data_IF_734401815639
#
_entry.id   IF_734401815639
#
_cell.length_a   1.000
_cell.length_b   1.000
_cell.length_c   1.000
_cell.angle_alpha   90.00
_cell.angle_beta   90.00
_cell.angle_gamma   90.00
#
_symmetry.space_group_name_H-M   'P 1'
#
loop_
_entity.id
_entity.type
_entity.pdbx_description
1 polymer ?
#
# COMPACT_ATOMS: atom_id res chain seq x y z
N UNK A 1 -14.19 8.73 -0.55
CA UNK A 1 -14.05 8.68 0.71
C UNK A 1 -15.04 8.16 1.88
N UNK A 2 -15.57 6.93 1.87
CA UNK A 2 -16.61 7.08 3.12
C UNK A 2 -16.20 6.72 4.69
N UNK A 3 -16.58 6.52 5.43
CA UNK A 3 -16.84 6.32 6.49
C UNK A 3 -18.09 5.85 6.98
N UNK A 4 -17.69 4.89 8.50
CA UNK A 4 -19.04 4.42 9.56
C UNK A 4 -19.19 5.50 10.74
N UNK A 5 -20.32 5.25 11.03
CA UNK A 5 -20.87 6.39 12.34
C UNK A 5 -19.83 6.16 13.59
N UNK A 6 -19.16 4.91 13.84
CA UNK A 6 -18.31 5.07 14.91
C UNK A 6 -16.57 5.60 14.61
N UNK A 7 -16.21 5.60 13.09
CA UNK A 7 -15.53 6.34 13.07
C UNK A 7 -15.52 7.70 12.68
N UNK A 8 -16.38 8.41 12.13
CA UNK A 8 -17.01 9.74 12.33
C UNK A 8 -17.21 10.48 13.72
N UNK A 9 -17.85 9.47 15.12
CA UNK A 9 -17.71 10.19 16.12
C UNK A 9 -16.79 10.01 16.51
N UNK A 10 -15.98 9.55 16.18
CA UNK A 10 -14.23 10.16 16.38
C UNK A 10 -13.86 11.36 16.76
N UNK A 11 -14.08 12.04 15.43
CA UNK A 11 -13.82 13.38 15.24
C UNK A 11 -14.26 14.36 14.94
N UNK A 12 -15.87 14.15 15.25
CA UNK A 12 -16.72 15.38 15.26
C UNK A 12 -16.26 16.52 16.23
N UNK A 13 -15.64 16.19 17.21
CA UNK A 13 -15.00 17.19 18.38
C UNK A 13 -16.39 18.12 18.82
N UNK A 14 -16.23 19.11 19.14
CA UNK A 14 -17.12 20.19 19.83
C UNK A 14 -18.23 21.14 18.83
N UNK A 15 -18.28 20.27 17.38
CA UNK A 15 -19.26 20.80 16.59
C UNK A 15 -20.52 20.64 16.83
N UNK A 16 -21.60 21.04 16.78
CA UNK A 16 -23.08 21.44 17.17
C UNK A 16 -23.86 21.25 15.84
N UNK A 17 -23.42 21.23 14.70
CA UNK A 17 -24.27 20.68 13.47
C UNK A 17 -23.88 19.74 12.94
N UNK A 18 -24.75 19.20 11.98
CA UNK A 18 -24.34 18.23 10.88
C UNK A 18 -23.19 18.07 10.29
N UNK A 19 -23.05 19.74 9.68
CA UNK A 19 -22.08 20.34 8.90
C UNK A 19 -21.05 20.53 9.36
N UNK A 20 -20.88 21.42 10.27
CA UNK A 20 -19.40 21.36 11.16
C UNK A 20 -18.78 20.27 11.66
N UNK A 21 -19.59 18.65 11.67
CA UNK A 21 -19.33 17.22 12.53
C UNK A 21 -18.69 16.93 11.00
N UNK A 22 -19.47 17.16 10.33
CA UNK A 22 -19.15 16.19 8.73
C UNK A 22 -17.54 16.60 7.81
N UNK A 23 -17.76 18.58 8.35
CA UNK A 23 -16.75 19.08 8.19
C UNK A 23 -14.74 18.47 8.76
N UNK A 24 -14.80 18.84 10.03
CA UNK A 24 -14.54 17.70 10.87
C UNK A 24 -13.87 16.27 10.48
N UNK A 25 -15.07 15.64 10.02
CA UNK A 25 -14.54 14.21 10.13
C UNK A 25 -13.68 14.32 8.25
N UNK A 26 -14.12 15.32 7.59
CA UNK A 26 -13.37 15.43 6.49
C UNK A 26 -12.00 15.85 6.58
N UNK A 27 -11.95 16.72 7.32
CA UNK A 27 -10.39 16.96 7.60
C UNK A 27 -9.55 16.23 8.52
N UNK A 28 -10.00 14.97 8.80
CA UNK A 28 -9.09 13.94 9.29
C UNK A 28 -8.94 12.84 8.22
N UNK A 29 -9.94 12.94 6.91
CA UNK A 29 -9.83 11.86 5.78
C UNK A 29 -8.48 12.30 5.12
N UNK A 30 -8.82 13.72 5.21
CA UNK A 30 -7.37 14.71 4.43
C UNK A 30 -6.47 14.43 5.09
N UNK A 31 -6.20 14.04 6.68
CA UNK A 31 -5.09 13.76 6.65
C UNK A 31 -4.24 12.66 6.08
N UNK A 32 -5.51 11.70 5.88
CA UNK A 32 -5.14 10.14 5.79
C UNK A 32 -4.48 10.37 4.61
N UNK A 33 -5.69 11.05 3.74
CA UNK A 33 -5.69 10.94 1.83
C UNK A 33 -4.20 11.88 2.01
N UNK A 34 -3.50 12.57 2.59
CA UNK A 34 -2.45 13.73 2.26
C UNK A 34 -0.99 12.88 2.29
N UNK A 35 -1.42 11.87 3.49
CA UNK A 35 -0.05 10.69 3.91
C UNK A 35 -0.04 9.92 2.49
N UNK A 36 -1.33 9.45 2.69
CA UNK A 36 -1.40 8.01 0.95
C UNK A 36 -0.68 8.90 -0.26
N UNK A 37 -1.12 9.84 -0.35
CA UNK A 37 -0.52 10.52 -1.65
C UNK A 37 0.79 10.96 -2.04
N UNK A 38 1.21 11.44 -0.57
CA UNK A 38 2.68 11.50 -0.57
C UNK A 38 3.64 10.39 -0.80
N UNK A 39 3.06 9.14 -0.56
CA UNK A 39 3.87 7.71 -0.99
C UNK A 39 3.22 7.34 -2.30
N UNK A 40 2.13 7.30 -2.84
CA UNK A 40 1.61 7.39 -4.42
C UNK A 40 2.12 8.28 -5.47
N UNK A 41 2.10 9.06 -5.15
CA UNK A 41 2.73 10.24 -5.97
C UNK A 41 4.64 9.87 -6.12
N UNK A 42 5.13 9.86 -5.09
CA UNK A 42 6.29 9.35 -4.76
C UNK A 42 6.83 7.79 -5.94
N UNK A 43 6.07 7.33 -5.28
CA UNK A 43 6.89 5.68 -5.92
C UNK A 43 5.78 5.42 -6.99
N UNK A 44 4.23 5.89 -7.84
CA UNK A 44 3.69 5.25 -9.15
C UNK A 44 3.45 6.66 -9.75
N UNK A 45 3.52 7.50 -9.58
CA UNK A 45 3.13 8.83 -9.77
C UNK A 45 1.36 8.90 -9.98
N UNK A 46 0.89 8.51 -9.01
CA UNK A 46 -0.36 8.33 -8.51
C UNK A 46 -0.83 9.57 -7.84
N UNK A 47 -1.80 10.24 -8.05
CA UNK A 47 -2.39 11.39 -6.80
C UNK A 47 -4.00 10.60 -6.90
N UNK A 48 -4.40 10.94 -5.62
CA UNK A 48 -5.84 10.66 -5.34
C UNK A 48 -6.86 11.82 -5.28
N UNK A 49 -7.91 12.20 -5.49
CA UNK A 49 -8.51 12.88 -5.18
C UNK A 49 -10.04 12.86 -4.97
N UNK A 50 -10.04 13.51 -3.32
CA UNK A 50 -11.63 13.31 -2.98
C UNK A 50 -12.70 13.95 -4.30
N UNK A 51 -13.86 13.29 -4.36
CA UNK A 51 -15.15 14.04 -5.16
C UNK A 51 -15.73 14.72 -4.21
N UNK A 52 -16.07 15.68 -5.67
CA UNK A 52 -17.01 16.82 -3.99
C UNK A 52 -18.10 16.58 -3.85
N UNK A 53 -18.76 15.43 -3.64
CA UNK A 53 -19.88 15.15 -3.04
C UNK A 53 -19.24 14.45 -1.77
N UNK A 54 -18.30 14.07 -1.72
CA UNK A 54 -17.38 13.15 -0.83
C UNK A 54 -18.58 13.68 0.59
N UNK A 55 -18.90 14.90 1.11
CA UNK A 55 -19.66 14.37 2.52
C UNK A 55 -20.85 13.73 2.19
N UNK A 56 -21.14 13.45 1.29
CA UNK A 56 -22.62 12.40 0.84
C UNK A 56 -22.46 11.16 1.66
N UNK A 57 -20.75 10.92 1.83
CA UNK A 57 -20.80 9.78 2.30
C UNK A 57 -19.74 9.37 4.04
N UNK A 58 -20.16 10.72 4.10
CA UNK A 58 -19.65 11.04 5.67
C UNK A 58 -20.61 10.50 6.42
N UNK A 59 -20.67 9.27 7.42
CA UNK A 59 -21.97 8.99 8.44
C UNK A 59 -21.10 9.45 10.09
N UNK A 60 -21.47 10.07 11.02
CA UNK A 60 -21.36 10.13 12.12
C UNK A 60 -22.36 9.53 13.63
N UNK A 61 -23.05 8.94 13.24
CA UNK A 61 -24.28 8.34 14.36
C UNK A 61 -24.11 6.33 14.12
N UNK A 62 -23.29 5.93 15.02
CA UNK A 62 -23.72 4.57 14.33
C UNK A 62 -24.82 3.94 14.50
N UNK A 63 -25.89 4.49 15.04
CA UNK A 63 -27.23 4.02 14.77
C UNK A 63 -27.90 4.62 13.84
N UNK A 64 -27.55 4.90 13.19
CA UNK A 64 -28.40 5.46 11.95
C UNK A 64 -27.60 5.67 10.12
N UNK A 65 -26.11 4.97 10.77
CA UNK A 65 -25.42 4.91 9.20
C UNK A 65 -25.97 3.25 8.49
N UNK A 66 -25.38 3.25 7.44
CA UNK A 66 -25.85 2.32 6.83
C UNK A 66 -25.48 0.78 6.80
N UNK A 67 -23.79 0.92 7.56
CA UNK A 67 -23.01 0.14 7.90
C UNK A 67 -23.31 -1.26 9.19
N UNK A 68 -23.17 -2.20 9.33
CA UNK A 68 -23.66 -3.19 10.11
C UNK A 68 -22.61 -4.46 10.17
N UNK A 69 -21.46 -3.83 10.15
CA UNK A 69 -20.07 -5.16 10.06
C UNK A 69 -19.74 -5.50 8.81
N UNK A 70 -20.77 -5.45 8.06
CA UNK A 70 -20.61 -5.74 6.49
C UNK A 70 -19.94 -4.82 5.62
N UNK A 71 -18.90 -4.84 5.82
CA UNK A 71 -17.98 -3.40 4.69
C UNK A 71 -18.54 -3.31 3.52
N UNK A 72 -17.46 -4.08 3.00
CA UNK A 72 -17.02 -4.48 1.47
C UNK A 72 -18.00 -4.01 0.53
N UNK A 73 -19.18 -4.85 0.80
CA UNK A 73 -20.50 -5.36 -0.64
C UNK A 73 -20.92 -3.83 -0.42
N UNK A 74 -21.34 -3.83 1.31
CA UNK A 74 -22.20 -2.30 1.98
C UNK A 74 -21.35 -1.16 1.43
N UNK A 75 -20.00 -0.63 1.14
CA UNK A 75 -19.15 0.11 1.03
C UNK A 75 -19.84 0.80 -0.51
N UNK A 76 -19.19 -0.78 -1.54
CA UNK A 76 -19.88 -0.21 -2.70
C UNK A 76 -21.54 0.13 -3.33
N UNK A 77 -22.36 -0.02 -2.04
CA UNK A 77 -23.39 -0.22 -2.58
C UNK A 77 -23.95 1.19 -2.19
N UNK A 78 -23.70 2.05 -1.21
CA UNK A 78 -23.96 3.14 -0.26
C UNK A 78 -22.94 4.12 -1.46
N UNK A 79 -21.28 4.18 -2.03
CA UNK A 79 -21.30 4.78 -2.67
C UNK A 79 -21.45 4.96 -4.15
N UNK A 80 -22.39 3.75 -4.56
CA UNK A 80 -23.19 3.54 -5.77
C UNK A 80 -24.48 4.55 -5.62
N UNK A 81 -25.38 4.41 -4.49
CA UNK A 81 -26.04 4.88 -4.23
C UNK A 81 -26.36 6.70 -4.36
N UNK A 82 -24.96 6.84 -3.94
CA UNK A 82 -25.10 8.33 -2.95
C UNK A 82 -24.58 8.83 -4.13
N UNK A 83 -22.96 8.41 -4.62
CA UNK A 83 -22.18 9.43 -5.61
C UNK A 83 -22.29 9.24 -6.83
N UNK A 84 -23.14 7.63 -7.28
CA UNK A 84 -23.08 7.35 -8.34
C UNK A 84 -22.04 6.45 -9.09
N UNK A 85 -21.80 5.46 -9.78
CA UNK A 85 -21.16 4.69 -10.67
C UNK A 85 -19.69 5.75 -11.44
N UNK A 86 -20.31 6.09 -12.12
CA UNK A 86 -19.93 7.04 -12.93
C UNK A 86 -19.24 8.10 -12.97
N UNK A 87 -19.17 8.80 -11.27
CA UNK A 87 -18.67 9.85 -10.73
C UNK A 87 -17.50 9.88 -9.53
N UNK A 88 -16.64 8.42 -9.76
CA UNK A 88 -15.76 8.16 -8.73
C UNK A 88 -14.84 6.55 -9.59
N UNK A 89 -13.65 6.89 -9.35
CA UNK A 89 -12.88 5.86 -9.94
C UNK A 89 -12.13 4.56 -8.68
N UNK A 90 -12.20 4.67 -7.20
CA UNK A 90 -12.12 3.99 -6.76
C UNK A 90 -12.82 4.44 -5.33
N UNK A 91 -13.22 3.11 -4.23
CA UNK A 91 -14.17 3.81 -3.83
C UNK A 91 -13.75 3.21 -2.27
N UNK A 92 -13.46 3.47 -0.97
CA UNK A 92 -12.65 3.19 0.23
C UNK A 92 -13.59 3.62 1.35
N UNK A 93 -14.01 2.89 2.37
CA UNK A 93 -14.40 2.95 3.91
C UNK A 93 -13.40 3.31 5.15
N UNK A 94 -13.61 3.91 5.67
CA UNK A 94 -12.73 3.90 7.39
C UNK A 94 -13.98 3.74 8.04
N UNK A 95 -13.69 2.71 9.11
CA UNK A 95 -14.56 2.30 10.49
C UNK A 95 -13.35 1.88 11.08
N UNK A 96 -13.77 1.22 12.70
CA UNK A 96 -13.03 1.12 14.24
C UNK A 96 -12.82 0.13 14.17
N UNK A 97 -13.33 -1.33 13.57
CA UNK A 97 -13.10 -2.81 13.38
C UNK A 97 -11.43 -2.80 13.04
N UNK A 98 -11.32 -3.91 13.38
CA UNK A 98 -9.87 -4.01 13.20
C UNK A 98 -9.61 -4.70 12.03
N UNK A 99 -8.65 -4.58 11.42
CA UNK A 99 -7.66 -5.24 9.41
C UNK A 99 -8.43 -4.04 8.38
N UNK A 100 -7.99 -4.68 7.65
CA UNK A 100 -8.49 -4.31 6.07
C UNK A 100 -9.16 -5.02 4.84
N UNK A 101 -9.63 -5.08 4.26
CA UNK A 101 -9.65 -5.76 2.92
C UNK A 101 -10.07 -5.21 1.32
N UNK A 102 -9.19 -4.90 0.46
CA UNK A 102 -9.69 -4.19 -0.33
C UNK A 102 -10.77 -4.49 -1.38
N UNK A 103 -11.52 -5.62 -0.90
CA UNK A 103 -12.66 -6.44 -1.52
C UNK A 103 -12.05 -6.87 -3.24
N UNK A 104 -10.96 -6.54 -3.70
CA UNK A 104 -11.00 -7.14 -4.73
C UNK A 104 -9.32 -6.54 -5.31
N UNK A 105 -8.61 -7.51 -6.07
CA UNK A 105 -7.27 -6.56 -6.63
C UNK A 105 -7.46 -6.02 -8.03
N UNK A 106 -6.39 -5.53 -8.15
CA UNK A 106 -6.57 -4.69 -9.40
C UNK A 106 -8.22 -4.00 -9.53
N UNK A 107 -8.98 -3.21 -8.74
CA UNK A 107 -10.64 -3.05 -10.05
C UNK A 107 -10.86 -1.79 -9.84
N UNK A 108 -10.05 -0.54 -9.52
CA UNK A 108 -9.69 0.35 -9.79
C UNK A 108 -10.86 0.58 -11.05
N UNK A 109 -11.63 1.75 -11.46
CA UNK A 109 -12.17 1.94 -12.82
C UNK A 109 -13.07 0.69 -13.09
N UNK A 110 -12.89 -0.71 -12.26
CA UNK A 110 -14.15 -1.45 -12.91
C UNK A 110 -15.49 -1.73 -11.64
N UNK A 111 -16.63 -1.04 -12.44
CA UNK A 111 -17.69 -1.22 -12.03
C UNK A 111 -18.22 -2.09 -11.33
N UNK A 112 -18.82 -2.09 -10.02
CA UNK A 112 -19.53 -3.02 -9.15
C UNK A 112 -17.97 -3.20 -8.56
N UNK A 113 -17.23 -3.12 -8.65
CA UNK A 113 -15.96 -3.65 -7.78
C UNK A 113 -15.33 -2.43 -6.79
N UNK A 114 -15.33 -1.48 -7.85
CA UNK A 114 -14.09 -0.34 -7.31
C UNK A 114 -14.62 0.45 -6.18
N UNK A 115 -15.54 0.35 -5.40
CA UNK A 115 -16.22 0.84 -4.09
C UNK A 115 -15.80 -0.23 -3.43
N UNK A 116 -15.11 -1.32 -3.25
CA UNK A 116 -15.47 -2.23 -2.24
C UNK A 116 -14.42 -2.16 -0.84
N UNK A 117 -13.37 -1.46 -1.22
CA UNK A 117 -12.20 -1.50 -0.21
C UNK A 117 -12.83 -1.14 1.07
N UNK A 118 -11.82 -0.94 2.13
CA UNK A 118 -12.15 -1.18 3.85
C UNK A 118 -11.13 -1.18 4.44
N UNK A 119 -10.69 -0.07 5.32
CA UNK A 119 -9.85 0.08 6.25
C UNK A 119 -10.29 0.26 7.82
N UNK A 120 -10.10 -0.67 8.96
CA UNK A 120 -10.44 -0.52 10.02
C UNK A 120 -9.56 -0.67 11.21
N UNK A 121 -9.73 0.09 12.30
CA UNK A 121 -8.51 0.33 13.45
C UNK A 121 -9.49 1.16 14.49
N UNK A 122 -9.09 0.61 15.75
CA UNK A 122 -10.16 1.20 17.26
C UNK A 122 -8.91 3.07 17.50
N UNK A 123 -7.92 2.97 16.88
CA UNK A 123 -6.87 4.34 16.43
C UNK A 123 -6.75 4.54 15.39
N UNK A 124 -7.72 5.39 14.70
CA UNK A 124 -7.71 5.21 13.32
C UNK A 124 -6.58 6.18 12.69
N UNK A 125 -5.87 6.15 13.11
CA UNK A 125 -4.78 7.80 13.18
C UNK A 125 -3.32 7.52 12.78
N UNK A 126 -2.50 8.31 12.03
CA UNK A 126 -0.84 7.95 12.08
C UNK A 126 -0.54 6.97 11.11
N UNK A 127 0.57 6.76 10.91
CA UNK A 127 0.95 5.84 9.80
C UNK A 127 1.02 4.29 10.49
N UNK A 128 0.53 4.06 11.24
CA UNK A 128 -0.13 2.22 11.80
C UNK A 128 -1.57 2.68 11.06
N UNK A 129 -2.05 3.48 10.94
CA UNK A 129 -3.75 3.75 10.25
C UNK A 129 -3.16 3.78 8.56
N UNK A 130 -2.88 5.22 8.42
CA UNK A 130 -2.06 5.52 7.46
C UNK A 130 -1.44 4.58 6.37
N UNK A 131 -0.68 3.83 6.75
CA UNK A 131 0.31 3.37 5.66
C UNK A 131 0.52 1.81 6.12
N UNK A 132 0.15 1.44 7.07
CA UNK A 132 0.47 -0.45 7.35
C UNK A 132 -1.07 -1.25 6.85
N UNK A 133 -2.36 0.03 6.92
CA UNK A 133 -3.42 -0.48 6.65
C UNK A 133 -4.11 0.31 5.26
N UNK A 134 -4.31 1.56 5.56
CA UNK A 134 -5.40 2.17 4.13
C UNK A 134 -4.07 2.50 2.88
N UNK A 135 -2.71 2.36 2.82
CA UNK A 135 -1.93 2.70 2.16
C UNK A 135 -2.13 0.92 1.16
N UNK A 136 -2.11 -0.13 2.31
CA UNK A 136 -1.95 -1.29 1.70
C UNK A 136 -2.88 -1.95 0.96
N UNK A 137 -4.72 -1.77 1.75
CA UNK A 137 -5.11 -1.89 1.34
C UNK A 137 -6.05 -1.09 -0.52
N UNK A 138 -5.71 0.00 -1.02
CA UNK A 138 -5.73 0.58 -1.63
C UNK A 138 -4.43 0.29 -3.12
N UNK A 139 -3.24 -0.17 -2.46
CA UNK A 139 -2.35 -0.72 -2.74
C UNK A 139 -3.15 -2.46 -3.68
N UNK A 140 -3.61 -2.78 -3.39
CA UNK A 140 -4.60 -4.01 -3.54
C UNK A 140 -5.62 -3.77 -4.25
N UNK A 141 -6.16 -2.74 -4.08
CA UNK A 141 -7.67 -1.77 -4.92
C UNK A 141 -6.71 -1.91 -6.51
N UNK A 142 -5.49 -1.34 -5.93
CA UNK A 142 -4.40 -1.01 -7.62
C UNK A 142 -3.78 -2.46 -8.02
N UNK A 143 -3.96 -3.17 -7.43
CA UNK A 143 -3.03 -4.44 -8.76
C UNK A 143 -1.77 -4.89 -7.77
N UNK A 144 -1.60 -4.51 -6.55
CA UNK A 144 -0.78 -5.05 -5.62
C UNK A 144 -1.10 -6.26 -5.23
N UNK A 145 -0.29 -7.28 -4.43
CA UNK A 145 -0.29 -8.70 -4.28
C UNK A 145 0.87 -8.11 -3.06
N UNK A 146 0.63 -9.28 -1.69
CA UNK A 146 1.15 -9.61 -1.04
C UNK A 146 2.42 -9.92 -1.75
N UNK A 147 3.75 -9.19 -0.76
CA UNK A 147 5.01 -9.35 -0.56
C UNK A 147 5.58 -10.63 0.42
N UNK A 148 4.97 -10.61 1.53
CA UNK A 148 5.70 -11.69 2.32
C UNK A 148 5.88 -12.88 2.47
N UNK A 149 6.33 -13.68 2.70
CA UNK A 149 6.63 -14.92 2.51
C UNK A 149 6.67 -15.92 3.96
N UNK A 150 6.30 -16.22 4.59
CA UNK A 150 5.98 -17.03 5.67
C UNK A 150 5.08 -17.94 5.88
N UNK A 151 4.39 -18.27 7.32
CA UNK A 151 3.27 -18.93 7.62
C UNK A 151 1.99 -18.57 8.51
N UNK A 152 1.63 -18.92 8.59
CA UNK A 152 0.38 -18.80 9.51
C UNK A 152 -0.80 -17.27 8.81
N UNK A 153 -0.60 -16.18 9.73
CA UNK A 153 -0.70 -15.14 8.92
C UNK A 153 -0.33 -14.30 7.90
N UNK A 154 0.70 -14.86 7.87
CA UNK A 154 1.90 -14.12 7.16
C UNK A 154 2.15 -15.52 5.46
N UNK A 155 1.22 -16.55 5.52
CA UNK A 155 1.13 -17.12 4.32
C UNK A 155 1.54 -17.22 3.18
N UNK A 156 2.23 -17.54 2.54
CA UNK A 156 2.52 -17.23 1.01
C UNK A 156 1.08 -17.29 0.03
N UNK A 157 0.86 -16.11 -0.59
CA UNK A 157 -0.23 -16.24 -1.13
C UNK A 157 0.06 -17.01 -2.73
N UNK A 158 1.10 -17.38 -3.23
CA UNK A 158 1.33 -17.94 -4.25
C UNK A 158 1.01 -17.33 -5.42
N UNK A 159 0.98 -15.59 -5.45
CA UNK A 159 1.14 -14.85 -6.46
C UNK A 159 2.37 -14.75 -7.38
N UNK A 160 3.83 -15.04 -6.88
CA UNK A 160 4.74 -14.65 -7.30
C UNK A 160 5.39 -13.85 -7.20
N UNK A 161 4.60 -13.18 -5.89
CA UNK A 161 5.14 -11.45 -5.37
C UNK A 161 5.95 -11.68 -3.86
N UNK A 162 5.59 -12.84 -3.26
CA UNK A 162 6.51 -12.33 -2.00
C UNK A 162 7.94 -12.88 -1.90
N UNK A 163 8.21 -11.77 -2.13
CA UNK A 163 9.67 -11.92 -2.07
C UNK A 163 10.63 -10.87 -1.13
N UNK A 164 9.72 -11.18 -0.17
CA UNK A 164 9.93 -10.64 1.80
C UNK A 164 10.33 -11.31 2.18
N UNK A 165 11.47 -11.35 3.09
CA UNK A 165 11.12 -12.64 4.23
C UNK A 165 10.66 -12.52 5.63
N UNK A 166 9.50 -13.40 5.92
CA UNK A 166 8.83 -13.34 6.63
C UNK A 166 7.87 -12.39 6.91
N UNK A 167 7.43 -11.59 7.68
CA UNK A 167 6.26 -10.33 7.39
C UNK A 167 6.85 -9.36 6.54
N UNK A 168 7.85 -8.89 5.42
CA UNK A 168 8.12 -8.91 4.81
C UNK A 168 8.49 -6.76 5.36
N UNK A 169 8.55 -5.68 5.11
CA UNK A 169 8.94 -4.67 5.40
C UNK A 169 8.08 -3.51 4.37
N UNK A 170 7.90 -3.86 3.36
CA UNK A 170 7.63 -2.74 2.66
C UNK A 170 5.71 -2.60 2.36
N UNK A 171 5.43 -1.79 1.96
CA UNK A 171 3.85 -1.73 2.39
C UNK A 171 2.84 -2.59 2.24
N UNK A 172 2.97 -3.49 1.24
CA UNK A 172 2.28 -4.78 0.67
C UNK A 172 2.91 -6.25 1.35
N UNK A 173 3.70 -5.93 2.50
CA UNK A 173 4.16 -6.83 3.82
C UNK A 173 2.84 -6.54 4.42
N UNK A 174 3.41 -7.38 5.65
CA UNK A 174 2.26 -7.70 6.99
C UNK A 174 3.82 -7.16 8.18
N UNK A 175 4.32 -6.59 8.34
CA UNK A 175 5.43 -5.96 9.21
C UNK A 175 4.24 -5.76 10.68
N UNK A 176 4.84 -6.21 11.88
CA UNK A 176 4.17 -6.47 12.94
C UNK A 176 3.25 -6.90 13.11
N UNK A 177 2.61 -8.10 12.64
CA UNK A 177 1.30 -8.91 12.78
C UNK A 177 1.95 -10.67 11.96
N UNK A 178 2.93 -10.82 11.77
CA UNK A 178 3.39 -12.07 12.01
C UNK A 178 4.15 -13.03 13.10
N UNK A 179 3.59 -12.77 13.80
CA UNK A 179 4.18 -13.38 15.29
C UNK A 179 5.14 -14.50 14.95
N UNK A 180 6.28 -14.23 15.63
CA UNK A 180 7.88 -15.01 15.48
C UNK A 180 8.53 -14.38 14.16
N UNK A 181 7.54 -14.25 13.39
CA UNK A 181 8.03 -13.87 11.76
C UNK A 181 8.17 -12.94 11.49
N UNK A 182 8.21 -11.65 12.38
CA UNK A 182 8.32 -10.03 11.98
C UNK A 182 9.92 -9.66 11.57
N UNK A 183 9.68 -8.90 10.89
CA UNK A 183 10.90 -8.56 10.20
C UNK A 183 11.23 -6.94 10.34
N UNK A 184 10.04 -6.35 10.45
CA UNK A 184 9.72 -5.15 10.91
C UNK A 184 8.89 -4.69 11.53
N UNK A 185 8.39 -3.75 12.99
CA UNK A 185 7.39 -3.70 13.69
C UNK A 185 6.06 -2.76 12.88
N UNK A 186 6.62 -2.36 12.11
CA UNK A 186 5.68 -1.52 11.10
C UNK A 186 6.28 -1.35 9.69
N UNK A 187 5.06 -1.46 8.74
CA UNK A 187 5.50 -0.86 7.06
C UNK A 187 6.50 0.60 6.71
N UNK A 188 7.48 -0.01 6.36
CA UNK A 188 8.56 1.17 5.76
C UNK A 188 7.49 1.72 4.35
N UNK A 189 7.34 2.93 4.62
CA UNK A 189 6.71 3.88 3.50
C UNK A 189 6.73 3.55 1.81
N UNK A 190 7.10 2.99 1.54
CA UNK A 190 7.88 2.26 0.03
C UNK A 190 7.10 0.96 -0.71
N UNK A 191 6.57 0.86 -1.63
CA UNK A 191 6.33 0.12 -2.40
C UNK A 191 7.75 -1.35 -2.53
N UNK A 192 7.24 -2.51 -2.64
CA UNK A 192 8.13 -3.19 -3.21
C UNK A 192 7.97 -3.55 -5.18
N UNK A 193 9.54 -3.48 -5.51
CA UNK A 193 9.58 -3.40 -6.92
C UNK A 193 8.82 -4.23 -7.66
N UNK A 194 7.85 -5.69 -7.01
CA UNK A 194 6.94 -6.11 -7.62
C UNK A 194 5.43 -5.62 -7.73
N UNK A 195 5.46 -4.72 -6.29
CA UNK A 195 4.28 -3.73 -6.51
C UNK A 195 4.17 -2.74 -7.43
N UNK A 196 5.45 -2.07 -7.61
CA UNK A 196 5.51 -0.99 -8.33
C UNK A 196 5.47 -1.99 -9.97
N UNK A 197 5.85 -2.73 -10.55
CA UNK A 197 5.29 -3.61 -11.23
C UNK A 197 4.25 -3.76 -11.88
N UNK A 198 3.63 -4.71 -10.92
CA UNK A 198 2.35 -5.25 -11.04
C UNK A 198 0.97 -3.87 -10.97
N UNK A 199 1.13 -3.20 -10.13
CA UNK A 199 0.30 -1.85 -9.92
C UNK A 199 0.33 -0.92 -11.50
N UNK A 200 1.82 -0.66 -11.78
CA UNK A 200 1.91 0.02 -13.11
C UNK A 200 1.26 -0.86 -14.33
N UNK A 201 1.47 -2.19 -14.26
CA UNK A 201 0.76 -2.65 -15.15
C UNK A 201 -0.62 -3.17 -15.48
N UNK A 202 -1.33 -2.94 -14.00
CA UNK A 202 -2.46 -3.07 -13.97
C UNK A 202 -3.51 -1.62 -14.15
N UNK A 203 -3.02 -0.62 -14.43
CA UNK A 203 -3.38 0.75 -14.50
C UNK A 203 -3.19 1.52 -15.63
N UNK A 204 -2.33 0.39 -16.50
CA UNK A 204 -1.88 0.68 -18.03
C UNK A 204 -2.57 0.31 -18.90
N UNK A 205 -3.62 -0.90 -18.58
CA UNK A 205 -4.23 -2.00 -19.43
C UNK A 205 -5.62 -2.45 -19.15
N UNK A 206 -6.36 -2.70 -19.73
CA UNK A 206 -7.82 -3.07 -19.39
C UNK A 206 -8.68 -2.14 -18.66
N UNK A 207 -9.62 -2.46 -17.82
CA UNK A 207 -10.50 -1.47 -17.67
C UNK A 207 -10.16 -0.76 -16.30
N UNK A 208 -8.96 -1.07 -15.89
CA UNK A 208 -8.33 -0.08 -14.85
C UNK A 208 -7.22 0.51 -15.56
N UNK A 209 -6.98 0.94 -16.49
CA UNK A 209 -6.34 1.95 -17.65
C UNK A 209 -7.53 3.54 -18.18
N UNK A 210 -8.68 2.80 -17.71
CA UNK A 210 -10.17 4.05 -18.64
C UNK A 210 -10.41 5.27 -17.58
N UNK A 211 -10.12 5.14 -16.69
CA UNK A 211 -10.82 6.33 -16.03
C UNK A 211 -9.64 7.21 -15.19
N UNK A 212 -8.81 6.79 -15.53
CA UNK A 212 -7.63 7.88 -14.65
C UNK A 212 -7.98 9.73 -15.96
N UNK A 213 -7.56 10.81 -15.43
CA UNK A 213 -6.75 11.86 -15.79
C UNK A 213 -5.49 12.10 -16.01
N UNK A 214 -5.10 11.72 -17.13
CA UNK A 214 -3.21 12.21 -17.70
C UNK A 214 -2.70 13.67 -17.10
N UNK A 215 -2.28 13.37 -15.87
CA UNK A 215 -1.44 15.10 -15.32
C UNK A 215 -0.03 15.11 -16.38
N UNK A 216 -0.34 15.85 -17.46
CA UNK A 216 1.00 15.85 -17.75
C UNK A 216 2.13 16.50 -16.67
N UNK A 217 3.30 16.49 -16.84
CA UNK A 217 4.25 16.53 -16.04
C UNK A 217 5.70 16.87 -16.77
N UNK A 218 6.04 17.89 -16.97
CA UNK A 218 7.59 17.93 -17.49
C UNK A 218 8.63 16.73 -17.08
N UNK A 219 8.30 16.00 -15.36
CA UNK A 219 9.75 15.06 -15.31
C UNK A 219 9.76 14.11 -16.17
N UNK A 220 10.83 13.89 -16.37
CA UNK A 220 11.09 12.34 -17.59
C UNK A 220 11.21 11.01 -15.84
N UNK A 221 11.33 9.75 -16.46
CA UNK A 221 11.53 8.76 -15.52
C UNK A 221 12.87 8.23 -15.70
N UNK A 222 13.99 8.53 -14.83
CA UNK A 222 14.99 7.41 -14.55
C UNK A 222 15.11 6.51 -15.15
N UNK A 223 16.50 6.27 -15.69
CA UNK A 223 16.91 4.54 -15.93
C UNK A 223 17.95 4.48 -14.81
N UNK A 224 17.25 2.69 -14.87
CA UNK A 224 18.23 1.63 -13.50
C UNK A 224 19.13 0.82 -14.44
N UNK A 225 20.24 -0.06 -14.01
CA UNK A 225 21.46 -0.29 -14.14
C UNK A 225 21.56 -1.53 -13.13
N UNK A 226 20.94 -2.72 -12.75
CA UNK A 226 21.53 -3.35 -11.96
C UNK A 226 23.36 -3.62 -11.76
N UNK A 227 24.11 -3.89 -13.50
CA UNK A 227 25.32 -4.35 -13.77
C UNK A 227 25.04 -5.74 -13.88
N UNK A 228 27.07 -6.44 -13.99
CA UNK A 228 26.58 -7.81 -14.55
C UNK A 228 26.38 -8.83 -13.74
N UNK A 229 26.16 -9.69 -13.84
CA UNK A 229 25.81 -11.04 -12.83
C UNK A 229 26.88 -11.56 -12.79
N UNK A 230 27.48 -11.92 -11.03
CA UNK A 230 28.27 -12.19 -10.51
C UNK A 230 27.95 -13.96 -9.85
N UNK A 231 29.06 -15.02 -9.93
CA UNK A 231 28.93 -15.97 -9.38
C UNK A 231 29.98 -15.90 -8.04
N UNK A 232 29.41 -16.39 -7.04
CA UNK A 232 30.32 -16.11 -5.68
C UNK A 232 30.22 -17.37 -4.92
N UNK A 233 30.93 -17.83 -3.94
CA UNK A 233 30.68 -18.69 -2.74
C UNK A 233 29.61 -18.74 -2.01
N UNK A 234 29.29 -19.98 -1.46
CA UNK A 234 28.43 -19.70 -0.39
C UNK A 234 28.51 -19.01 0.64
N UNK A 235 27.87 -18.42 1.46
CA UNK A 235 28.29 -17.84 2.29
C UNK A 235 29.28 -16.82 2.25
N UNK A 236 29.45 -15.98 1.07
CA UNK A 236 30.45 -15.16 1.14
C UNK A 236 29.37 -13.62 0.89
N UNK A 237 30.36 -12.59 1.98
CA UNK A 237 29.39 -11.70 1.92
C UNK A 237 30.02 -10.78 0.92
N UNK A 238 28.61 -9.79 -0.19
CA UNK A 238 29.07 -9.10 -1.40
C UNK A 238 28.69 -7.81 -1.42
N UNK A 239 28.88 -6.70 -2.47
CA UNK A 239 28.39 -5.42 -2.63
C UNK A 239 27.78 -5.30 -3.97
N UNK A 240 26.36 -5.49 -4.08
CA UNK A 240 26.70 -4.66 -5.26
C UNK A 240 26.32 -3.27 -5.60
N UNK A 241 26.34 -2.84 -6.56
CA UNK A 241 26.57 -1.26 -7.24
C UNK A 241 26.14 -1.22 -8.57
N UNK A 242 24.68 -0.48 -8.49
CA UNK A 242 24.29 -0.54 -10.13
C UNK A 242 24.41 1.23 -10.11
N UNK A 243 24.09 1.32 -11.46
CA UNK A 243 23.63 3.00 -12.07
C UNK A 243 22.63 3.45 -12.17
N UNK A 244 22.01 4.78 -12.12
CA UNK A 244 20.93 5.58 -12.53
C UNK A 244 21.49 6.51 -13.09
N UNK A 245 20.49 6.87 -14.18
CA UNK A 245 20.84 8.27 -14.77
C UNK A 245 19.35 8.87 -14.80
N UNK A 246 19.25 10.27 -14.63
CA UNK A 246 18.06 10.68 -14.99
C UNK A 246 18.13 12.13 -16.08
N UNK A 247 17.38 12.15 -17.21
CA UNK A 247 17.00 13.73 -18.15
C UNK A 247 17.29 14.61 -17.21
N UNK A 248 16.12 14.76 -16.00
CA UNK A 248 16.44 16.04 -15.17
C UNK A 248 17.59 15.78 -14.90
N UNK A 249 17.90 16.91 -14.59
CA UNK A 249 19.37 17.19 -14.35
C UNK A 249 19.82 17.81 -12.77
N UNK A 250 18.35 18.04 -11.96
CA UNK A 250 18.63 18.97 -10.84
C UNK A 250 17.53 17.72 -9.69
N UNK A 251 17.27 16.36 -10.42
CA UNK A 251 16.37 15.85 -9.94
C UNK A 251 17.95 14.57 -8.46
N UNK A 252 17.71 14.45 -7.47
CA UNK A 252 18.26 13.56 -7.01
C UNK A 252 17.79 12.12 -6.93
N UNK A 253 18.60 11.02 -7.41
CA UNK A 253 18.34 9.98 -7.36
C UNK A 253 18.45 9.05 -6.09
N UNK A 254 17.31 8.18 -5.32
CA UNK A 254 18.00 7.37 -4.86
C UNK A 254 17.73 5.86 -5.20
N UNK A 255 18.25 5.07 -4.55
CA UNK A 255 18.07 3.70 -4.30
C UNK A 255 18.09 2.75 -3.85
N UNK A 256 17.42 1.40 -4.15
CA UNK A 256 16.75 0.70 -3.13
C UNK A 256 17.11 -1.06 -4.00
N UNK A 257 17.73 -1.45 -3.06
CA UNK A 257 18.22 -2.86 -3.65
C UNK A 257 17.50 -4.37 -3.07
N UNK A 258 16.41 -4.74 -3.97
CA UNK A 258 15.75 -5.98 -3.35
C UNK A 258 16.11 -7.22 -3.79
N UNK A 259 15.64 -7.83 -3.24
CA UNK A 259 15.80 -9.48 -3.78
C UNK A 259 14.13 -10.07 -4.59
N UNK A 260 14.45 -10.27 -5.60
CA UNK A 260 13.52 -11.03 -6.22
C UNK A 260 12.95 -12.61 -6.50
N UNK A 261 13.55 -13.20 -5.31
CA UNK A 261 13.53 -14.67 -5.36
C UNK A 261 12.07 -14.77 -4.52
N UNK A 262 11.29 -15.50 -4.78
CA UNK A 262 10.19 -15.78 -4.27
C UNK A 262 9.82 -17.36 -3.97
N UNK A 263 10.42 -18.23 -3.82
CA UNK A 263 10.53 -19.56 -3.27
C UNK A 263 10.37 -19.64 -1.91
N UNK A 264 9.39 -20.72 -1.15
CA UNK A 264 9.32 -20.46 0.09
C UNK A 264 10.88 -20.71 0.52
N UNK A 265 9.94 -19.99 1.98
CA UNK A 265 11.21 -19.83 3.06
C UNK A 265 11.56 -20.98 3.61
N UNK A 266 12.64 -21.66 3.69
CA UNK A 266 12.87 -22.76 4.45
C UNK A 266 12.51 -22.24 6.39
N UNK A 267 12.36 -23.43 6.76
CA UNK A 267 12.25 -23.64 8.49
C UNK A 267 14.38 -23.43 9.56
N UNK A 268 14.16 -22.04 9.82
CA UNK A 268 12.86 -20.82 10.45
C UNK A 268 12.74 -20.42 9.17
N UNK A 269 11.77 -19.93 9.44
CA UNK A 269 11.17 -18.56 8.50
C UNK A 269 11.61 -17.44 8.78
N UNK A 270 12.77 -17.41 9.45
CA UNK A 270 13.76 -16.06 9.30
C UNK A 270 15.03 -16.27 8.50
N UNK A 271 15.55 -15.35 7.85
CA UNK A 271 16.69 -15.30 7.22
C UNK A 271 17.57 -15.70 7.97
N UNK A 272 18.54 -17.20 7.55
CA UNK A 272 19.17 -17.52 8.13
C UNK A 272 20.27 -18.16 7.03
N UNK A 273 22.12 -17.92 7.18
CA UNK A 273 23.21 -18.09 6.14
C UNK A 273 23.10 -19.17 5.88
N UNK A 274 22.94 -20.17 6.28
CA UNK A 274 22.72 -21.52 5.63
C UNK A 274 21.18 -21.71 4.42
N UNK A 275 20.69 -20.93 4.28
CA UNK A 275 19.34 -20.91 3.66
C UNK A 275 19.64 -21.39 2.22
N UNK A 276 18.88 -22.05 1.60
CA UNK A 276 18.91 -22.06 0.25
C UNK A 276 18.41 -22.34 -0.71
N UNK A 277 17.14 -21.56 -0.24
CA UNK A 277 15.93 -20.79 -1.58
C UNK A 277 14.87 -19.89 -0.44
N UNK A 278 14.31 -19.32 -1.08
CA UNK A 278 13.66 -18.24 -0.38
C UNK A 278 14.20 -17.02 -0.16
N UNK A 279 13.53 -15.32 -0.21
CA UNK A 279 14.02 -14.40 0.28
C UNK A 279 14.70 -14.29 1.43
N UNK A 280 16.07 -13.75 1.33
CA UNK A 280 17.16 -14.01 2.90
C UNK A 280 17.51 -12.39 2.98
N UNK A 281 17.04 -11.31 2.14
CA UNK A 281 17.24 -9.98 2.51
C UNK A 281 15.90 -8.88 2.73
N UNK A 282 16.06 -8.44 3.83
CA UNK A 282 14.68 -7.45 4.07
C UNK A 282 15.09 -6.71 3.09
N UNK A 283 14.15 -5.79 2.26
CA UNK A 283 13.59 -4.83 1.81
C UNK A 283 13.89 -3.10 2.86
N UNK A 284 14.92 -2.23 1.87
CA UNK A 284 15.16 -1.60 2.62
C UNK A 284 14.94 -0.39 2.06
N UNK A 285 14.30 0.61 2.77
CA UNK A 285 14.15 2.53 1.99
C UNK A 285 15.24 2.89 1.13
N UNK A 286 15.25 3.16 -0.16
CA UNK A 286 16.12 4.02 -0.66
C UNK A 286 16.75 5.01 -0.15
N UNK A 287 18.60 5.14 -0.55
CA UNK A 287 19.33 5.76 0.02
C UNK A 287 19.74 6.27 -1.70
N UNK A 288 20.15 7.53 -1.42
CA UNK A 288 21.53 8.19 -2.37
C UNK A 288 22.98 7.56 -2.49
N UNK A 289 23.04 6.41 -1.73
CA UNK A 289 23.89 4.87 -2.26
C UNK A 289 23.49 4.79 -3.17
N UNK A 290 24.32 4.48 -4.46
CA UNK A 290 24.18 3.66 -5.43
C UNK A 290 24.49 1.76 -5.02
N UNK A 291 24.73 1.55 -3.73
CA UNK A 291 25.64 0.36 -3.37
C UNK A 291 24.92 0.02 -2.30
N UNK A 292 24.53 -1.24 -2.05
CA UNK A 292 24.11 -2.28 -1.00
C UNK A 292 24.88 -3.32 -0.68
N UNK A 293 25.26 -3.55 0.69
CA UNK A 293 26.05 -4.66 1.36
C UNK A 293 25.16 -5.79 1.49
N UNK A 294 25.91 -7.07 1.61
CA UNK A 294 24.37 -7.83 1.94
C UNK A 294 25.25 -9.24 2.22
N UNK A 295 25.26 -9.33 3.80
CA UNK A 295 24.49 -9.14 4.73
C UNK A 295 24.86 -7.51 4.85
N UNK A 296 23.90 -6.75 5.12
CA UNK A 296 24.01 -5.23 5.56
C UNK A 296 24.73 -5.11 6.58
N UNK A 297 25.87 -3.96 6.95
CA UNK A 297 27.10 -4.53 8.23
C UNK A 297 26.13 -4.24 9.54
N UNK A 298 24.97 -3.48 9.63
CA UNK A 298 24.19 -3.03 10.64
C UNK A 298 22.73 -3.83 10.90
N UNK A 299 22.92 -5.23 10.41
CA UNK A 299 21.62 -5.97 10.83
C UNK A 299 22.33 -7.26 11.76
#
# INVERSE_FOLDING_TARGET
MSCTGEYGALFIGDATTDEEKKANIMAQIIVTMTRVNGIYEKELGITFQLVPENLEIIFFDPATDPFDGEYNDKTQEVIDELIGDANYDIGHNFNTDGGGNAGCIGCVCNSGNKGSGMTGRSDPTGDKFDVDYVAHEIGHQMGGYHTHNGTGTCLKSGNNTEVEPGSGSSIMGYAGICTGQDVAENSDDYFNYVNIRDISANIQIGVSSECFDEIKVANLPPTANAGADYIIPVGTAFKLTGVGTDPDSDDVLTYTWEQNDNEEMQTPLLPVAAATSGPMFRSRQGTTSPSRYFPQLDD
#
